data_IF_288596012209
#
_entry.id   IF_288596012209
#
_cell.length_a   1.000
_cell.length_b   1.000
_cell.length_c   1.000
_cell.angle_alpha   90.00
_cell.angle_beta   90.00
_cell.angle_gamma   90.00
#
_symmetry.space_group_name_H-M   'P 1'
#
loop_
_entity.id
_entity.type
_entity.pdbx_description
1 polymer ?
#
# COMPACT_ATOMS: atom_id res chain seq x y z
N UNK A 1 3.82 -1.76 -20.56
CA UNK A 1 3.78 -2.52 -19.51
C UNK A 1 5.39 -1.66 -18.48
N UNK A 2 6.13 -0.93 -18.63
CA UNK A 2 6.59 -0.11 -17.64
C UNK A 2 5.87 0.86 -16.74
N UNK A 3 4.59 1.41 -17.27
CA UNK A 3 3.62 2.09 -16.37
C UNK A 3 2.88 1.51 -15.05
N UNK A 4 2.99 0.17 -14.99
CA UNK A 4 2.21 -1.08 -14.32
C UNK A 4 2.73 -1.59 -13.10
N UNK A 5 4.56 -1.56 -13.84
CA UNK A 5 5.75 -1.93 -12.92
C UNK A 5 5.19 -1.86 -11.25
N UNK A 6 5.58 -0.47 -11.07
CA UNK A 6 4.97 -0.09 -9.66
C UNK A 6 4.39 -0.86 -9.08
N UNK A 7 2.79 -0.73 -9.39
CA UNK A 7 1.87 -1.31 -9.25
C UNK A 7 1.73 -2.88 -8.63
N UNK A 8 2.67 -3.83 -9.73
CA UNK A 8 2.58 -5.10 -9.65
C UNK A 8 4.01 -5.55 -8.27
N UNK A 9 5.10 -4.47 -8.31
CA UNK A 9 6.36 -4.77 -7.34
C UNK A 9 5.45 -4.36 -5.70
N UNK A 10 4.29 -3.56 -5.74
CA UNK A 10 3.68 -2.87 -4.77
C UNK A 10 3.18 -4.40 -4.05
N UNK A 11 2.00 -4.80 -5.16
CA UNK A 11 0.87 -5.90 -4.33
C UNK A 11 1.53 -7.21 -4.45
N UNK A 12 2.79 -7.57 -5.31
CA UNK A 12 3.25 -8.63 -5.41
C UNK A 12 3.90 -8.95 -4.18
N UNK A 13 5.00 -7.94 -4.01
CA UNK A 13 5.52 -7.55 -2.36
C UNK A 13 5.22 -8.49 -0.99
N UNK A 14 3.77 -7.14 -1.11
CA UNK A 14 3.13 -7.01 -0.08
C UNK A 14 2.51 -8.73 -0.10
N UNK A 15 1.71 -9.11 -0.87
CA UNK A 15 1.01 -10.99 -0.87
C UNK A 15 2.34 -11.84 -0.65
N UNK A 16 4.09 -12.17 -0.66
CA UNK A 16 4.79 -12.42 -0.33
C UNK A 16 4.94 -12.31 1.03
N UNK A 17 5.47 -11.06 1.53
CA UNK A 17 5.41 -10.44 2.95
C UNK A 17 4.36 -11.11 4.06
N UNK A 18 3.43 -10.96 3.20
CA UNK A 18 2.03 -11.84 4.47
C UNK A 18 2.23 -13.00 4.13
N UNK A 19 2.33 -13.72 3.41
CA UNK A 19 2.58 -15.37 2.99
C UNK A 19 3.96 -15.53 3.84
N UNK A 20 4.92 -14.65 3.79
CA UNK A 20 5.90 -14.73 5.05
C UNK A 20 5.36 -14.71 6.67
N UNK A 21 4.85 -13.87 6.64
CA UNK A 21 4.58 -13.68 8.10
C UNK A 21 3.50 -14.76 8.53
N UNK A 22 2.61 -14.95 7.63
CA UNK A 22 1.85 -16.37 8.69
C UNK A 22 2.79 -17.62 8.87
N UNK A 23 3.97 -17.86 7.97
CA UNK A 23 5.31 -18.67 8.57
C UNK A 23 6.23 -18.40 9.88
N UNK A 24 6.24 -17.39 9.49
CA UNK A 24 7.43 -16.55 10.79
C UNK A 24 7.19 -14.97 10.98
N UNK A 25 6.95 -14.40 12.26
CA UNK A 25 6.35 -13.14 12.51
C UNK A 25 7.77 -12.52 12.42
N UNK A 26 8.61 -13.22 13.53
CA UNK A 26 9.82 -12.41 14.01
C UNK A 26 10.56 -12.11 12.86
N UNK A 27 11.07 -13.30 12.23
CA UNK A 27 11.89 -13.52 10.79
C UNK A 27 11.51 -12.10 9.97
N UNK A 28 9.96 -12.32 9.76
CA UNK A 28 9.50 -11.49 8.87
C UNK A 28 9.34 -9.62 9.02
N UNK A 29 9.54 -9.26 10.37
CA UNK A 29 9.44 -7.54 10.41
C UNK A 29 10.44 -7.08 9.88
N UNK A 30 11.71 -7.71 9.98
CA UNK A 30 12.52 -6.30 8.88
C UNK A 30 12.65 -6.28 7.55
N UNK A 31 11.72 -7.21 7.29
CA UNK A 31 11.41 -7.41 5.68
C UNK A 31 9.74 -5.92 5.58
N UNK A 32 9.52 -6.08 6.32
CA UNK A 32 8.16 -5.05 6.34
C UNK A 32 8.86 -3.90 6.43
N UNK A 33 9.81 -3.77 7.41
CA UNK A 33 10.58 -2.70 7.73
C UNK A 33 11.22 -1.87 6.57
N UNK A 34 11.87 -2.93 5.90
CA UNK A 34 12.77 -2.77 4.46
C UNK A 34 11.91 -2.36 3.72
N UNK A 35 10.33 -2.66 3.22
CA UNK A 35 9.61 -2.47 2.47
C UNK A 35 8.97 -0.97 2.52
N UNK A 36 8.79 -0.34 3.60
CA UNK A 36 8.43 0.98 3.65
C UNK A 36 9.16 1.99 2.63
N UNK A 37 10.52 2.15 3.10
CA UNK A 37 11.27 2.94 1.83
C UNK A 37 10.93 2.44 0.53
N UNK A 38 10.51 1.72 -0.11
CA UNK A 38 10.48 0.97 -1.62
C UNK A 38 8.96 1.17 -1.68
N UNK A 39 7.83 1.10 -0.91
CA UNK A 39 6.60 2.11 -1.31
C UNK A 39 6.77 3.82 -1.32
N UNK A 40 7.92 4.14 -0.66
CA UNK A 40 8.02 5.33 -0.34
C UNK A 40 8.68 6.48 -1.61
N UNK A 41 9.54 5.08 -2.37
CA UNK A 41 9.98 5.47 -3.81
C UNK A 41 8.96 5.28 -4.60
N UNK A 42 8.61 4.12 -4.53
CA UNK A 42 7.42 4.39 -5.58
C UNK A 42 6.76 5.03 -5.36
N UNK A 43 5.84 5.75 -4.49
CA UNK A 43 5.04 6.77 -4.25
C UNK A 43 5.17 8.07 -5.03
N UNK A 44 6.70 8.45 -4.79
CA UNK A 44 7.81 9.60 -5.10
C UNK A 44 7.21 9.39 -6.62
N UNK A 45 7.64 8.40 -7.00
CA UNK A 45 7.83 8.37 -8.94
C UNK A 45 6.51 8.66 -9.72
N UNK A 46 5.63 7.34 -9.20
CA UNK A 46 4.14 7.27 -9.49
C UNK A 46 3.50 8.56 -9.02
N UNK A 47 3.40 9.55 -7.84
CA UNK A 47 2.74 10.52 -7.54
C UNK A 47 2.77 11.88 -8.52
N UNK A 48 3.57 11.51 -9.70
CA UNK A 48 4.63 13.25 -10.40
C UNK A 48 3.29 13.54 -11.49
N UNK A 49 2.59 12.60 -11.87
CA UNK A 49 1.45 12.50 -12.96
C UNK A 49 0.26 13.26 -12.10
N UNK A 50 -0.30 13.14 -10.93
CA UNK A 50 -0.99 14.37 -10.16
C UNK A 50 -0.43 15.24 -9.85
N UNK A 51 0.60 15.56 -9.23
CA UNK A 51 1.05 16.83 -8.92
C UNK A 51 1.12 18.02 -10.78
N UNK A 52 1.52 17.18 -11.91
CA UNK A 52 1.44 17.92 -13.13
C UNK A 52 0.00 18.11 -13.04
N UNK A 53 -1.04 17.30 -13.05
CA UNK A 53 -2.28 17.69 -13.09
C UNK A 53 -2.65 18.78 -12.41
N UNK A 54 -2.13 19.14 -10.92
CA UNK A 54 -2.45 20.29 -10.24
C UNK A 54 -1.98 21.59 -10.42
N UNK A 55 -1.25 21.42 -11.43
CA UNK A 55 -0.21 22.63 -11.32
C UNK A 55 0.77 23.14 -10.09
N UNK A 56 1.13 22.00 -9.33
CA UNK A 56 1.84 22.18 -7.90
C UNK A 56 3.07 22.20 -8.12
N UNK A 57 4.02 22.96 -7.65
CA UNK A 57 5.31 23.51 -7.45
C UNK A 57 5.94 22.26 -6.69
N UNK A 58 6.83 21.61 -8.01
CA UNK A 58 7.99 20.75 -7.76
C UNK A 58 8.45 20.58 -6.21
N UNK A 59 9.04 21.49 -5.93
CA UNK A 59 9.57 21.21 -4.73
C UNK A 59 8.99 21.03 -3.66
N UNK A 60 7.52 21.54 -3.41
CA UNK A 60 6.67 21.50 -2.24
C UNK A 60 5.98 19.89 -2.60
N UNK A 61 5.91 19.24 -3.23
CA UNK A 61 5.89 17.78 -3.41
C UNK A 61 6.67 17.50 -3.30
N UNK A 62 8.13 17.67 -3.40
CA UNK A 62 9.13 16.63 -2.60
C UNK A 62 9.05 17.13 -1.24
N UNK A 63 9.01 18.22 -0.73
CA UNK A 63 8.77 18.19 0.56
C UNK A 63 7.58 17.89 1.53
N UNK A 64 6.40 17.47 0.59
CA UNK A 64 5.06 17.04 1.48
C UNK A 64 5.59 15.52 1.39
N UNK A 65 6.62 14.77 0.01
CA UNK A 65 6.55 13.37 0.24
C UNK A 65 7.71 13.15 1.14
N UNK A 66 8.84 13.88 1.88
CA UNK A 66 9.76 13.57 2.45
C UNK A 66 9.05 13.70 3.97
N UNK A 67 8.48 14.76 4.28
CA UNK A 67 7.94 15.05 5.29
C UNK A 67 7.01 13.48 5.29
N UNK A 68 6.33 13.33 4.65
CA UNK A 68 5.09 12.36 4.37
C UNK A 68 5.75 10.87 5.67
N UNK A 69 6.80 10.25 4.13
CA UNK A 69 6.83 9.10 4.47
C UNK A 69 8.26 9.25 5.76
N UNK A 70 8.86 10.35 5.85
CA UNK A 70 10.11 10.67 6.45
C UNK A 70 9.18 10.41 7.84
N UNK A 71 8.31 11.15 7.98
CA UNK A 71 7.30 11.08 9.57
C UNK A 71 6.88 9.61 9.98
N UNK A 72 6.63 8.78 9.52
CA UNK A 72 6.16 7.58 9.41
C UNK A 72 7.79 6.81 9.44
N UNK A 73 8.93 6.73 9.19
CA UNK A 73 10.31 6.42 10.08
C UNK A 73 10.76 6.88 11.30
N UNK A 74 10.37 8.52 11.11
CA UNK A 74 10.81 8.70 12.56
C UNK A 74 9.81 8.45 13.43
N UNK A 75 8.59 8.00 13.22
CA UNK A 75 7.74 7.42 14.43
C UNK A 75 8.27 6.01 14.98
N UNK A 76 8.47 4.95 13.49
CA UNK A 76 9.01 3.87 14.15
C UNK A 76 10.50 3.79 15.10
N UNK A 77 11.68 5.06 14.33
CA UNK A 77 12.32 5.20 14.87
C UNK A 77 12.85 5.55 16.33
N UNK A 78 11.58 6.53 16.58
CA UNK A 78 11.67 7.22 17.98
C UNK A 78 10.60 6.15 18.90
N UNK A 79 9.23 4.87 18.10
CA UNK A 79 8.95 3.67 18.87
C UNK A 79 9.71 2.73 19.24
N UNK A 80 10.83 2.68 18.42
CA UNK A 80 11.86 1.25 18.89
C UNK A 80 12.69 2.24 19.44
N UNK A 81 13.33 3.05 19.55
CA UNK A 81 14.34 3.73 20.42
C UNK A 81 13.53 3.89 22.16
N UNK A 82 12.50 4.22 22.19
CA UNK A 82 11.35 4.21 23.08
C UNK A 82 11.18 2.31 24.25
N UNK A 83 11.87 1.48 23.27
CA UNK A 83 11.82 0.26 23.60
C UNK A 83 10.21 -0.41 22.93
N UNK A 84 9.44 0.19 22.33
CA UNK A 84 8.25 -0.41 21.83
C UNK A 84 8.40 -1.70 21.08
N UNK A 85 9.22 -2.04 20.96
CA UNK A 85 9.60 -3.25 19.88
C UNK A 85 9.92 -4.46 20.72
N UNK A 86 10.95 -4.01 21.99
CA UNK A 86 11.04 -5.15 23.12
C UNK A 86 9.86 -5.28 24.32
N UNK A 87 8.58 -4.43 24.24
CA UNK A 87 7.78 -4.18 25.12
C UNK A 87 6.34 -4.95 24.46
N UNK A 88 6.35 -5.48 23.48
CA UNK A 88 5.06 -6.14 22.13
C UNK A 88 5.90 -7.30 21.57
N UNK A 89 5.10 -8.42 21.76
CA UNK A 89 5.40 -9.40 20.81
C UNK A 89 5.40 -9.75 19.30
N UNK A 90 6.09 -10.14 18.51
CA UNK A 90 6.61 -9.94 17.45
C UNK A 90 5.53 -10.41 16.80
N UNK A 91 4.71 -10.90 16.66
CA UNK A 91 3.29 -10.41 15.95
C UNK A 91 2.67 -9.07 16.14
N UNK A 92 2.51 -9.04 17.53
CA UNK A 92 1.96 -8.10 17.55
C UNK A 92 2.35 -6.51 16.88
N UNK A 93 3.85 -6.48 17.20
CA UNK A 93 4.65 -5.40 16.22
C UNK A 93 4.39 -5.32 14.65
N UNK A 94 4.54 -6.45 14.47
CA UNK A 94 4.85 -6.87 12.75
C UNK A 94 2.66 -6.45 12.63
N UNK A 95 1.90 -6.50 13.08
CA UNK A 95 0.95 -5.69 12.65
C UNK A 95 0.60 -4.47 12.68
N UNK A 96 1.23 -4.09 13.31
CA UNK A 96 1.16 -2.38 14.20
C UNK A 96 2.14 -2.02 12.77
N UNK A 97 3.34 -2.53 12.24
CA UNK A 97 3.94 -1.75 11.35
C UNK A 97 3.20 -1.88 9.89
N UNK A 98 2.65 -3.06 9.70
CA UNK A 98 1.28 -3.08 8.64
C UNK A 98 0.70 -2.15 8.40
N UNK A 99 -0.26 -2.04 9.76
CA UNK A 99 -1.42 -1.19 10.00
C UNK A 99 -0.57 0.37 9.86
N UNK A 100 0.36 0.85 10.27
CA UNK A 100 0.99 1.95 9.86
C UNK A 100 0.94 2.22 9.01
N UNK A 101 1.81 1.14 7.82
CA UNK A 101 2.32 1.24 6.45
C UNK A 101 0.87 1.77 5.88
N UNK A 102 -0.14 1.04 5.77
CA UNK A 102 -1.38 1.04 5.36
C UNK A 102 -2.25 2.14 5.49
N UNK A 103 -2.19 2.72 6.82
CA UNK A 103 -2.57 4.45 6.96
C UNK A 103 -2.00 5.14 6.31
N UNK A 104 -0.09 5.07 6.59
CA UNK A 104 0.13 6.34 5.97
C UNK A 104 0.22 6.16 4.44
N UNK A 105 -0.12 5.10 3.71
CA UNK A 105 -0.14 4.70 2.13
C UNK A 105 -1.77 5.44 2.13
N UNK A 106 -2.58 5.24 2.74
CA UNK A 106 -4.02 5.70 2.59
C UNK A 106 -3.92 7.58 3.08
N UNK A 107 -2.99 7.80 3.26
CA UNK A 107 -3.00 9.13 3.71
C UNK A 107 -2.22 9.86 2.65
N UNK A 108 -1.25 8.93 2.18
CA UNK A 108 -0.95 9.52 1.06
C UNK A 108 -1.43 9.19 -0.51
N UNK A 109 -2.53 8.44 -0.50
CA UNK A 109 -3.82 8.39 -1.44
C UNK A 109 -4.67 9.67 -1.07
N UNK A 110 -4.66 10.26 -0.22
CA UNK A 110 -5.91 11.24 -0.03
C UNK A 110 -5.23 11.94 -0.72
N UNK A 111 -4.18 12.97 -0.30
CA UNK A 111 -3.49 13.79 -0.55
C UNK A 111 -2.34 13.85 -1.85
N UNK A 112 -1.86 12.34 -2.37
CA UNK A 112 -0.73 12.79 -3.16
C UNK A 112 -0.87 11.94 -4.17
N UNK A 113 -1.01 10.73 -4.19
CA UNK A 113 -0.91 9.82 -5.16
C UNK A 113 -2.67 8.61 -4.71
N UNK A 114 -3.61 9.18 -5.31
CA UNK A 114 -4.54 8.37 -4.98
C UNK A 114 -4.96 6.66 -5.67
N UNK A 115 -3.46 6.56 -6.39
CA UNK A 115 -3.00 4.91 -6.54
C UNK A 115 -2.62 4.07 -5.54
N UNK A 116 -2.73 4.34 -4.48
CA UNK A 116 -2.10 3.72 -3.18
C UNK A 116 -3.90 3.62 -2.36
N UNK A 117 -4.49 3.94 -2.83
CA UNK A 117 -5.62 4.16 -1.74
C UNK A 117 -6.17 2.43 -1.87
N UNK A 118 -6.42 1.53 -3.07
CA UNK A 118 -6.49 0.20 -2.67
C UNK A 118 -5.39 -0.83 -2.13
N UNK A 119 -3.89 -0.32 -2.59
CA UNK A 119 -2.99 -0.82 -1.86
C UNK A 119 -3.30 -0.61 -0.54
N UNK A 120 -3.12 0.40 0.05
CA UNK A 120 -3.85 0.56 1.61
C UNK A 120 -4.61 -0.28 2.04
N UNK A 121 -5.85 -0.30 1.25
CA UNK A 121 -6.99 -1.31 1.86
C UNK A 121 -6.15 -2.82 1.80
N UNK A 122 -6.01 -3.36 0.64
CA UNK A 122 -4.97 -4.41 0.86
C UNK A 122 -4.36 -4.94 1.81
N UNK A 123 -3.35 -3.49 1.92
CA UNK A 123 -2.53 -3.98 3.85
C UNK A 123 -3.00 -3.83 4.91
N UNK A 124 -4.38 -3.23 4.96
CA UNK A 124 -5.15 -3.23 6.02
C UNK A 124 -5.90 -4.45 6.00
N UNK A 125 -6.55 -5.16 4.89
CA UNK A 125 -6.63 -6.63 4.96
C UNK A 125 -5.84 -7.50 5.79
N UNK A 126 -4.61 -7.32 5.14
CA UNK A 126 -3.39 -8.13 5.54
C UNK A 126 -3.19 -8.43 7.08
N UNK A 127 -3.16 -7.03 7.29
CA UNK A 127 -3.28 -6.70 9.01
C UNK A 127 -3.69 -7.80 9.79
N UNK A 128 -5.19 -7.66 8.98
CA UNK A 128 -6.43 -7.86 9.72
C UNK A 128 -6.32 -9.47 9.84
N UNK A 129 -6.20 -10.04 8.83
CA UNK A 129 -5.60 -11.35 9.13
C UNK A 129 -4.81 -11.65 9.97
N UNK A 130 -3.34 -11.07 10.12
CA UNK A 130 -2.58 -11.51 10.68
C UNK A 130 -2.95 -11.43 12.12
N UNK A 131 -3.66 -10.47 12.52
CA UNK A 131 -4.18 -9.91 13.92
C UNK A 131 -4.88 -11.35 14.29
N UNK A 132 -6.14 -11.53 13.93
CA UNK A 132 -6.83 -13.06 13.79
C UNK A 132 -7.09 -13.89 12.66
N UNK A 133 -5.99 -14.69 13.07
CA UNK A 133 -5.71 -16.00 11.92
C UNK A 133 -6.66 -17.13 12.32
N UNK A 134 -7.17 -17.56 13.20
CA UNK A 134 -7.97 -18.74 13.78
C UNK A 134 -9.65 -18.05 13.65
N UNK A 135 -10.10 -17.23 13.55
CA UNK A 135 -11.25 -16.97 13.53
C UNK A 135 -11.83 -15.32 12.56
N UNK A 136 -11.02 -15.38 11.90
CA UNK A 136 -11.12 -14.65 10.66
C UNK A 136 -12.63 -14.30 9.94
N UNK A 137 -13.48 -13.38 10.25
CA UNK A 137 -15.03 -12.98 10.26
C UNK A 137 -14.69 -12.09 8.61
N UNK A 138 -13.41 -11.73 7.86
CA UNK A 138 -13.82 -11.52 6.39
C UNK A 138 -13.27 -12.77 5.74
N UNK A 139 -12.88 -13.41 5.98
CA UNK A 139 -12.41 -15.00 4.95
C UNK A 139 -13.53 -15.59 5.00
N UNK A 140 -14.26 -15.93 6.13
CA UNK A 140 -15.55 -16.84 6.62
C UNK A 140 -16.76 -15.44 5.64
N UNK A 141 -16.88 -14.22 5.76
CA UNK A 141 -17.97 -13.72 4.98
C UNK A 141 -17.20 -13.88 3.47
N UNK A 142 -16.16 -14.00 3.26
CA UNK A 142 -15.68 -13.81 1.56
C UNK A 142 -16.05 -15.19 1.11
N UNK A 143 -16.01 -16.46 1.92
CA UNK A 143 -16.24 -17.54 1.75
C UNK A 143 -17.55 -18.45 1.97
N UNK A 144 -18.74 -17.16 2.21
CA UNK A 144 -19.96 -17.44 1.97
C UNK A 144 -20.07 -16.93 0.88
N UNK A 145 -19.19 -15.90 0.53
CA UNK A 145 -19.92 -14.78 -0.80
C UNK A 145 -19.36 -15.25 -1.82
N UNK A 146 -18.95 -16.21 -1.75
CA UNK A 146 -18.17 -16.93 -3.35
C UNK A 146 -18.33 -18.37 -3.04
N UNK A 147 -18.67 -18.90 -2.35
CA UNK A 147 -18.73 -20.33 -2.49
C UNK A 147 -17.26 -21.14 -1.95
N UNK A 148 -16.42 -20.35 -1.16
CA UNK A 148 -15.09 -20.97 -1.23
C UNK A 148 -15.18 -21.93 0.08
N UNK A 149 -14.83 -23.40 0.14
CA UNK A 149 -15.11 -24.13 1.14
C UNK A 149 -14.01 -24.29 1.57
N UNK A 150 -13.96 -24.15 3.37
CA UNK A 150 -12.59 -23.81 4.57
C UNK A 150 -12.29 -22.92 3.79
N UNK A 151 -12.69 -21.76 3.68
CA UNK A 151 -11.90 -20.58 3.63
C UNK A 151 -10.77 -19.83 4.49
N UNK A 152 -10.77 -20.10 5.85
CA UNK A 152 -9.86 -19.86 6.57
C UNK A 152 -8.17 -20.84 6.64
N UNK A 153 -8.31 -21.58 5.79
CA UNK A 153 -7.43 -22.70 5.03
C UNK A 153 -6.83 -21.95 4.20
N UNK A 154 -7.30 -21.12 3.14
CA UNK A 154 -7.08 -20.68 1.99
C UNK A 154 -6.88 -19.01 2.26
N UNK A 155 -6.51 -18.75 3.36
CA UNK A 155 -6.23 -17.67 3.46
C UNK A 155 -4.80 -16.66 2.43
N UNK A 156 -4.04 -17.42 2.32
CA UNK A 156 -3.03 -16.78 1.28
C UNK A 156 -4.14 -16.99 -0.40
N UNK A 157 -4.66 -17.88 -1.08
CA UNK A 157 -5.24 -17.88 -1.79
C UNK A 157 -6.39 -16.71 -1.98
N UNK A 158 -7.10 -16.59 -0.96
CA UNK A 158 -8.33 -15.61 -1.23
C UNK A 158 -7.05 -13.97 -1.29
N UNK A 159 -6.26 -13.94 -0.26
CA UNK A 159 -5.37 -12.78 0.07
C UNK A 159 -4.50 -12.16 -1.24
N UNK A 160 -4.18 -13.64 -2.37
CA UNK A 160 -3.96 -12.82 -3.65
C UNK A 160 -4.87 -12.65 -4.26
N UNK A 161 -5.97 -13.48 -4.00
CA UNK A 161 -7.47 -12.62 -5.36
C UNK A 161 -8.09 -11.62 -4.87
N UNK A 162 -7.83 -10.63 -3.53
CA UNK A 162 -8.10 -9.75 -3.19
C UNK A 162 -7.31 -8.82 -3.74
N UNK A 163 -5.69 -9.06 -3.65
CA UNK A 163 -4.54 -8.37 -4.40
C UNK A 163 -4.83 -8.08 -5.63
N UNK A 164 -5.11 -9.25 -6.26
CA UNK A 164 -5.11 -8.91 -7.91
C UNK A 164 -6.35 -7.86 -8.02
N UNK A 165 -7.85 -8.22 -7.38
CA UNK A 165 -8.94 -7.30 -6.97
C UNK A 165 -8.35 -5.99 -7.22
N UNK A 166 -7.84 -5.48 -6.18
CA UNK A 166 -7.30 -4.10 -5.52
C UNK A 166 -5.88 -3.98 -6.73
N UNK A 167 -4.97 -4.48 -7.29
CA UNK A 167 -4.34 -4.04 -8.44
C UNK A 167 -5.20 -3.85 -9.62
N UNK A 168 -6.41 -4.40 -10.62
CA UNK A 168 -6.71 -4.09 -11.31
C UNK A 168 -7.74 -2.65 -10.50
N UNK A 169 -7.97 -2.35 -10.02
CA UNK A 169 -8.73 -0.82 -9.54
C UNK A 169 -8.11 -0.15 -9.44
N UNK A 170 -6.85 -0.29 -8.61
CA UNK A 170 -5.34 0.51 -9.00
C UNK A 170 -4.88 1.25 -9.88
N UNK A 171 -5.02 0.19 -11.12
CA UNK A 171 -4.64 -0.26 -12.49
C UNK A 171 -5.41 1.21 -13.33
N UNK A 172 -6.53 0.68 -13.10
CA UNK A 172 -7.78 1.47 -13.65
C UNK A 172 -7.95 2.35 -13.40
N UNK A 173 -7.63 3.24 -12.07
CA UNK A 173 -7.19 4.85 -11.70
C UNK A 173 -6.31 5.34 -12.56
N UNK A 174 -4.69 4.54 -12.55
CA UNK A 174 -3.71 5.01 -13.54
C UNK A 174 -4.33 5.50 -14.98
N UNK A 175 -5.11 4.52 -15.36
CA UNK A 175 -5.36 4.83 -17.20
C UNK A 175 -6.55 5.82 -16.74
N UNK A 176 -7.04 5.96 -15.97
CA UNK A 176 -7.75 7.46 -16.07
C UNK A 176 -6.94 8.59 -15.80
N UNK A 177 -6.58 8.39 -14.94
CA UNK A 177 -5.60 9.97 -14.78
C UNK A 177 -4.68 10.37 -16.08
N UNK A 178 -4.35 9.24 -16.46
CA UNK A 178 -3.15 9.34 -17.87
C UNK A 178 -4.27 10.18 -19.03
N UNK A 179 -5.52 9.42 -19.21
CA UNK A 179 -6.69 9.80 -19.85
C UNK A 179 -7.00 11.67 -19.61
N UNK A 180 -6.81 11.79 -18.49
CA UNK A 180 -7.04 13.48 -18.21
C UNK A 180 -5.87 14.02 -18.63
N UNK A 181 -4.50 13.67 -18.32
CA UNK A 181 -3.35 14.27 -18.39
C UNK A 181 -3.35 14.48 -19.98
N UNK A 182 -3.58 13.62 -20.87
CA UNK A 182 -3.36 13.50 -22.55
C UNK A 182 -4.27 15.00 -22.92
N UNK A 183 -5.32 14.81 -22.54
CA UNK A 183 -6.50 16.11 -22.45
C UNK A 183 -6.27 17.50 -21.81
N UNK A 184 -5.91 17.44 -20.92
CA UNK A 184 -4.83 18.47 -20.34
C UNK A 184 -3.76 19.30 -21.36
N UNK A 185 -2.55 18.51 -21.82
CA UNK A 185 -2.15 18.77 -22.36
C UNK A 185 -2.27 19.33 -24.39
N UNK A 186 -3.20 18.57 -24.60
CA UNK A 186 -3.79 18.66 -25.91
C UNK A 186 -4.79 20.55 -25.56
N UNK A 187 -5.41 20.75 -24.72
CA UNK A 187 -6.18 21.82 -24.61
C UNK A 187 -5.04 22.61 -24.44
N UNK A 188 -3.67 22.65 -23.61
CA UNK A 188 -3.08 23.83 -23.53
C UNK A 188 -2.26 24.01 -24.52
N UNK A 189 -2.09 22.99 -25.56
CA UNK A 189 -1.05 23.44 -27.08
C UNK A 189 -2.39 23.98 -28.20
N UNK A 190 -3.21 24.02 -27.80
CA UNK A 190 -4.68 25.01 -28.68
C UNK A 190 -4.67 26.10 -27.74
N UNK A 191 -4.33 26.69 -27.17
CA UNK A 191 -4.45 28.17 -26.57
C UNK A 191 -3.05 28.66 -26.74
N UNK A 192 -2.04 28.42 -26.96
CA UNK A 192 -0.83 28.68 -27.45
C UNK A 192 -0.99 28.95 -29.05
N UNK A 193 -1.90 28.14 -29.96
CA UNK A 193 -1.80 28.48 -31.35
C UNK A 193 -2.82 29.22 -31.35
#
# INVERSE_FOLDING_TARGET
MLAILPQVILFVSAVVLFWLSQKDMAGTIGYWEYFIPVIAVISLISGWSQSYLSNEVWAWYLIRQLVHWGGLFALLYAANHLGLREAVDAQQYTILVIYLTAFTSLLAAIHVDFKLFFFSLFLVFCAYLLAAPADNAMLLYIGDTFGIDSAQSKALSISSGVAMAGFVASTFVLLSMRGALITKRIGAKRKEA
#
